data_IF_199476333244
#
_entry.id   IF_199476333244
#
_cell.length_a   1.000
_cell.length_b   1.000
_cell.length_c   1.000
_cell.angle_alpha   90.00
_cell.angle_beta   90.00
_cell.angle_gamma   90.00
#
_symmetry.space_group_name_H-M   'P 1'
#
loop_
_entity.id
_entity.type
_entity.pdbx_description
1 polymer ?
#
# COMPACT_ATOMS: atom_id res chain seq x y z
N UNK A 1 -5.67 -9.32 4.19
CA UNK A 1 -4.57 -8.72 3.74
C UNK A 1 -4.61 -7.36 3.27
N UNK A 2 -3.61 -6.75 3.36
CA UNK A 2 -3.62 -5.69 2.64
C UNK A 2 -2.76 -5.55 1.44
N UNK A 3 -3.06 -5.04 0.49
CA UNK A 3 -2.77 -5.39 -1.12
C UNK A 3 -2.36 -3.91 -1.71
N UNK A 4 -0.93 -3.44 -2.20
CA UNK A 4 -0.25 -2.93 -2.47
C UNK A 4 -0.01 -2.64 -3.70
N UNK A 5 -1.41 -2.68 -5.16
CA UNK A 5 -1.77 -1.99 -6.08
C UNK A 5 -1.61 -4.02 -6.75
N UNK A 6 -2.09 -3.97 -8.36
CA UNK A 6 -2.28 -4.99 -9.19
C UNK A 6 -3.64 -4.58 -9.76
N UNK A 7 -4.30 -5.69 -10.32
CA UNK A 7 -5.57 -5.53 -11.08
C UNK A 7 -6.78 -6.45 -10.87
N UNK A 8 -7.90 -5.92 -11.10
CA UNK A 8 -8.75 -7.55 -10.93
C UNK A 8 -9.72 -7.14 -12.29
N UNK A 9 -9.99 -8.16 -12.18
CA UNK A 9 -11.13 -8.67 -13.95
C UNK A 9 -12.25 -9.34 -13.17
N UNK A 10 -13.36 -9.23 -13.57
CA UNK A 10 -14.78 -9.62 -13.58
C UNK A 10 -15.28 -10.20 -14.64
N UNK A 11 -15.73 -11.38 -14.91
CA UNK A 11 -15.89 -11.91 -15.80
C UNK A 11 -17.10 -13.56 -16.02
N UNK A 12 -17.87 -13.93 -16.35
CA UNK A 12 -18.28 -15.49 -16.10
C UNK A 12 -18.68 -15.66 -14.65
N UNK A 13 -19.46 -14.14 -14.25
CA UNK A 13 -19.29 -14.69 -12.93
C UNK A 13 -18.39 -14.80 -11.65
N UNK A 14 -17.04 -14.93 -12.16
CA UNK A 14 -15.72 -14.95 -11.48
C UNK A 14 -15.46 -13.39 -10.96
N UNK A 15 -14.62 -13.65 -10.47
CA UNK A 15 -13.22 -12.15 -9.87
C UNK A 15 -11.79 -13.04 -9.98
N UNK A 16 -11.06 -12.74 -10.89
CA UNK A 16 -9.50 -13.06 -10.49
C UNK A 16 -8.93 -11.29 -10.25
N UNK A 17 -7.83 -11.13 -8.85
CA UNK A 17 -7.72 -10.14 -8.70
C UNK A 17 -6.11 -10.98 -8.70
N UNK A 18 -5.45 -10.11 -9.32
CA UNK A 18 -3.98 -10.26 -9.20
C UNK A 18 -2.74 -8.81 -8.37
N UNK A 19 -2.25 -8.95 -7.74
CA UNK A 19 -1.36 -8.51 -7.18
C UNK A 19 -0.22 -7.92 -7.27
N UNK A 20 0.46 -6.90 -7.38
CA UNK A 20 1.64 -6.82 -7.13
C UNK A 20 2.58 -7.19 -5.84
N UNK A 21 1.37 -7.22 -4.83
CA UNK A 21 2.20 -7.31 -3.58
C UNK A 21 1.10 -7.70 -2.66
N UNK A 22 0.93 -7.96 -1.40
CA UNK A 22 0.36 -8.29 -0.63
C UNK A 22 0.77 -8.54 1.07
N UNK A 23 0.23 -8.30 1.80
CA UNK A 23 0.59 -8.56 3.33
C UNK A 23 -0.48 -9.10 4.36
N UNK A 24 -0.32 -10.32 4.93
CA UNK A 24 -1.36 -10.63 5.88
C UNK A 24 -1.68 -9.78 7.07
N UNK A 25 -3.00 -9.66 7.84
CA UNK A 25 -2.80 -9.13 8.19
C UNK A 25 -2.14 -8.70 9.66
N UNK A 26 -2.27 -10.29 10.12
CA UNK A 26 -1.10 -10.62 11.36
C UNK A 26 0.07 -10.13 11.65
N UNK A 27 0.29 -9.97 10.17
CA UNK A 27 1.85 -10.04 9.96
C UNK A 27 2.36 -8.66 10.12
N UNK A 28 1.49 -7.93 9.43
CA UNK A 28 1.97 -6.01 9.68
C UNK A 28 1.82 -5.63 10.90
N UNK A 29 3.37 -5.16 11.37
CA UNK A 29 3.69 -4.64 12.33
C UNK A 29 3.12 -3.02 12.24
N UNK A 30 2.12 -2.63 13.10
CA UNK A 30 1.56 -1.51 12.97
C UNK A 30 2.52 -0.20 13.42
N UNK A 31 3.68 -0.44 14.41
CA UNK A 31 4.70 -0.02 14.61
C UNK A 31 5.23 1.26 13.64
N UNK A 32 6.05 0.02 12.95
CA UNK A 32 6.73 0.07 12.27
C UNK A 32 6.10 0.98 10.42
N UNK A 33 4.65 -0.06 10.41
CA UNK A 33 3.81 1.40 9.25
C UNK A 33 3.70 2.85 9.86
N UNK A 34 3.41 3.03 11.18
CA UNK A 34 3.20 4.33 11.74
C UNK A 34 4.59 5.12 11.42
N UNK A 35 5.46 4.95 11.59
CA UNK A 35 6.60 5.29 11.56
C UNK A 35 6.81 5.49 9.76
N UNK A 36 7.19 4.26 9.50
CA UNK A 36 7.73 4.91 7.79
C UNK A 36 6.85 5.71 7.31
N UNK A 37 5.01 5.81 7.69
CA UNK A 37 4.34 6.58 7.22
C UNK A 37 4.80 8.42 7.38
N UNK A 38 5.16 8.64 8.79
CA UNK A 38 5.62 9.86 9.66
C UNK A 38 6.97 10.05 8.36
N UNK A 39 7.84 9.11 8.48
CA UNK A 39 9.36 9.52 7.08
C UNK A 39 9.21 10.04 5.94
N UNK A 40 7.95 9.40 5.47
CA UNK A 40 7.15 9.55 4.42
C UNK A 40 6.66 11.07 3.65
N UNK A 41 5.68 11.40 4.97
CA UNK A 41 4.92 12.89 4.93
C UNK A 41 6.75 13.64 5.22
N UNK A 42 6.84 13.30 6.51
CA UNK A 42 8.69 14.45 6.00
C UNK A 42 9.07 14.80 5.11
N UNK A 43 9.63 13.78 4.35
CA UNK A 43 10.00 13.98 2.68
C UNK A 43 9.03 14.36 1.85
N UNK A 44 8.25 14.21 1.79
CA UNK A 44 6.80 14.85 0.97
C UNK A 44 7.00 16.38 1.20
N UNK A 45 6.88 16.97 2.50
CA UNK A 45 6.81 18.02 2.69
C UNK A 45 8.43 18.60 2.32
N UNK A 46 9.43 18.22 2.79
CA UNK A 46 10.30 18.40 2.34
C UNK A 46 10.87 18.49 1.14
N UNK A 47 10.44 18.08 -0.27
CA UNK A 47 9.91 17.82 -1.11
C UNK A 47 9.05 18.73 -2.01
N UNK A 48 8.05 18.96 -1.48
CA UNK A 48 7.16 19.75 -2.26
C UNK A 48 7.20 21.25 -2.10
N UNK A 49 8.18 21.87 -0.94
CA UNK A 49 8.50 22.91 -1.12
C UNK A 49 9.77 23.25 -1.79
N UNK A 50 10.07 23.26 -2.92
CA UNK A 50 10.87 23.10 -3.82
C UNK A 50 10.56 23.59 -5.18
N UNK A 51 9.33 24.67 -4.76
CA UNK A 51 8.30 25.41 -6.40
C UNK A 51 8.75 26.55 -6.46
#
# INVERSE_FOLDING_TARGET
MALMGGFARIGNNEATILVNDGEKVGDIDPQEAQQTLEIAVANLRKGQGKR
#
